data_IF_987186326265
#
_entry.id   IF_987186326265
#
_cell.length_a   1.000
_cell.length_b   1.000
_cell.length_c   1.000
_cell.angle_alpha   90.00
_cell.angle_beta   90.00
_cell.angle_gamma   90.00
#
_symmetry.space_group_name_H-M   'P 1'
#
loop_
_entity.id
_entity.type
_entity.pdbx_description
1 polymer ?
#
# COMPACT_ATOMS: atom_id res chain seq x y z
N UNK A 1 9.83 6.65 4.12
CA UNK A 1 9.07 5.56 2.98
C UNK A 1 8.21 5.31 3.30
N UNK A 2 7.87 4.61 4.44
CA UNK A 2 6.71 3.95 5.44
C UNK A 2 5.39 5.22 5.24
N UNK A 3 6.00 6.38 5.84
CA UNK A 3 4.99 7.49 5.78
C UNK A 3 4.67 8.39 4.63
N UNK A 4 5.42 8.10 4.16
CA UNK A 4 5.20 8.63 2.47
C UNK A 4 4.44 7.60 2.03
N UNK A 5 4.34 6.47 1.89
CA UNK A 5 3.76 5.89 1.12
C UNK A 5 1.41 5.78 1.68
N UNK A 6 1.71 5.78 3.00
CA UNK A 6 0.36 6.58 3.92
C UNK A 6 -0.22 7.71 3.43
N UNK A 7 0.92 8.83 3.25
CA UNK A 7 0.71 10.15 2.39
C UNK A 7 0.02 10.05 1.21
N UNK A 8 0.50 9.61 0.38
CA UNK A 8 1.26 9.01 -1.18
C UNK A 8 -0.79 8.51 -1.65
N UNK A 9 -1.15 7.22 -0.89
CA UNK A 9 -2.41 6.74 -0.86
C UNK A 9 -3.04 7.71 -0.73
N UNK A 10 -3.26 8.44 0.94
CA UNK A 10 -4.25 9.47 0.97
C UNK A 10 -4.58 10.44 0.37
N UNK A 11 -3.47 10.98 -0.65
CA UNK A 11 -4.20 11.81 -1.36
C UNK A 11 -4.23 11.37 -2.76
N UNK A 12 -4.19 9.90 -3.39
CA UNK A 12 -4.89 9.17 -4.36
C UNK A 12 -6.26 9.13 -4.19
N UNK A 13 -6.58 8.95 -2.99
CA UNK A 13 -8.10 7.90 -2.59
C UNK A 13 -8.30 8.67 -1.83
N UNK A 14 -8.44 9.97 -1.29
CA UNK A 14 -8.91 10.73 -0.16
C UNK A 14 -9.28 10.24 0.95
N UNK A 15 -8.85 8.88 1.40
CA UNK A 15 -8.63 7.90 2.58
C UNK A 15 -7.46 7.72 3.27
N UNK A 16 -7.33 7.61 4.55
CA UNK A 16 -6.45 7.05 5.46
C UNK A 16 -5.95 5.25 4.72
N UNK A 17 -4.84 5.27 4.63
CA UNK A 17 -4.43 3.79 4.15
C UNK A 17 -4.54 2.39 5.47
N UNK A 18 -4.26 3.25 6.87
CA UNK A 18 -4.78 2.67 7.80
C UNK A 18 -5.37 3.52 8.84
N UNK A 19 -6.61 3.39 9.12
CA UNK A 19 -8.05 3.75 10.07
C UNK A 19 -8.07 2.99 11.29
N UNK A 20 -7.30 2.58 12.02
CA UNK A 20 -7.35 2.07 13.23
C UNK A 20 -8.33 2.28 14.09
N UNK A 21 -8.62 1.16 15.09
CA UNK A 21 -10.03 1.25 15.95
C UNK A 21 -9.92 0.70 17.45
N UNK A 22 -10.52 0.81 18.30
CA UNK A 22 -10.78 0.76 19.62
C UNK A 22 -12.04 -0.32 19.15
N UNK A 23 -11.68 -1.82 19.44
CA UNK A 23 -12.56 -2.64 19.19
C UNK A 23 -12.95 -3.63 20.75
N UNK A 24 -13.89 -4.30 20.67
CA UNK A 24 -14.04 -5.68 21.89
C UNK A 24 -12.62 -6.35 22.15
N UNK A 25 -12.22 -5.75 23.08
CA UNK A 25 -11.05 -6.73 23.48
C UNK A 25 -10.00 -6.48 22.98
N UNK A 26 -9.14 -5.38 22.10
CA UNK A 26 -8.20 -5.05 21.58
C UNK A 26 -8.39 -3.27 21.49
N UNK A 27 -7.28 -2.58 21.48
CA UNK A 27 -6.92 -1.75 21.45
C UNK A 27 -6.53 -1.04 19.83
N UNK A 28 -6.22 0.35 19.83
CA UNK A 28 -6.19 0.90 18.28
C UNK A 28 -4.68 0.40 17.70
N UNK A 29 -3.64 -0.06 18.82
CA UNK A 29 -2.50 -0.41 18.18
C UNK A 29 -2.46 -2.17 17.84
N UNK A 30 -3.41 -2.37 18.25
CA UNK A 30 -3.33 -4.11 17.39
C UNK A 30 -4.22 -3.69 16.53
N UNK A 31 -5.31 -3.16 16.98
CA UNK A 31 -6.55 -2.89 15.32
C UNK A 31 -5.32 -2.75 14.23
N UNK A 32 -4.03 -1.59 14.45
CA UNK A 32 -3.19 -0.70 13.51
C UNK A 32 -2.34 -2.19 12.85
N UNK A 33 -1.89 -2.80 13.72
CA UNK A 33 -1.55 -4.26 13.31
C UNK A 33 -1.56 -5.13 12.46
N UNK A 34 -3.32 -5.29 12.51
CA UNK A 34 -3.96 -6.44 12.52
C UNK A 34 -4.53 -5.39 10.72
N UNK A 35 -4.36 -4.20 10.38
CA UNK A 35 -4.89 -3.83 8.87
C UNK A 35 -3.07 -3.93 8.23
N UNK A 36 -2.56 -3.35 9.01
CA UNK A 36 -1.19 -3.59 8.35
C UNK A 36 -0.99 -4.99 7.83
N UNK A 37 -1.38 -6.20 8.44
CA UNK A 37 -1.01 -7.50 7.89
C UNK A 37 -2.59 -7.87 7.20
N UNK A 38 -3.49 -7.16 7.07
CA UNK A 38 -4.63 -7.76 6.32
C UNK A 38 -4.26 -7.16 4.72
N UNK A 39 -3.52 -6.16 4.87
CA UNK A 39 -3.64 -5.48 3.65
C UNK A 39 -2.03 -6.11 2.88
N UNK A 40 -0.80 -6.47 3.69
CA UNK A 40 0.46 -6.37 3.23
C UNK A 40 0.75 -8.08 3.55
N UNK A 41 0.12 -9.07 4.24
CA UNK A 41 0.26 -10.41 4.30
C UNK A 41 0.52 -10.34 5.64
N UNK A 42 1.12 -11.77 6.35
CA UNK A 42 1.50 -11.88 7.87
C UNK A 42 2.82 -11.38 7.57
N UNK A 43 3.34 -10.27 9.06
CA UNK A 43 4.78 -10.23 9.67
C UNK A 43 5.52 -10.95 9.78
N UNK A 44 6.93 -11.04 8.77
CA UNK A 44 7.77 -11.72 9.88
C UNK A 44 7.79 -12.25 10.61
N UNK A 45 8.56 -13.63 11.21
CA UNK A 45 8.26 -13.41 13.19
C UNK A 45 9.33 -12.76 13.74
N UNK A 46 10.47 -12.18 12.88
CA UNK A 46 11.46 -11.92 13.54
C UNK A 46 11.23 -10.02 13.58
N UNK A 47 10.35 -9.89 13.04
CA UNK A 47 9.95 -8.35 13.01
C UNK A 47 8.85 -8.44 14.07
N UNK A 48 7.82 -9.40 14.11
CA UNK A 48 6.83 -9.47 14.97
C UNK A 48 7.16 -9.97 16.86
N UNK A 49 8.43 -10.50 16.69
CA UNK A 49 8.93 -10.86 17.72
C UNK A 49 10.01 -10.11 18.12
N UNK A 50 10.28 -9.15 17.69
CA UNK A 50 11.61 -8.22 18.11
C UNK A 50 11.71 -7.25 18.64
N UNK A 51 10.03 -6.36 18.72
CA UNK A 51 9.86 -5.19 19.46
C UNK A 51 9.86 -5.16 21.01
N UNK A 52 10.08 -4.21 21.33
CA UNK A 52 9.74 -3.71 23.39
C UNK A 52 8.76 -4.24 23.33
N UNK A 53 7.67 -4.11 22.74
CA UNK A 53 6.39 -4.23 23.14
C UNK A 53 5.75 -5.63 22.60
N UNK A 54 6.43 -6.28 21.81
CA UNK A 54 6.34 -7.10 20.92
C UNK A 54 5.31 -8.22 21.53
N UNK A 55 5.47 -8.28 23.09
CA UNK A 55 5.03 -9.46 23.82
C UNK A 55 3.23 -8.93 24.23
N UNK A 56 3.20 -7.70 24.18
CA UNK A 56 1.59 -6.87 24.43
C UNK A 56 1.01 -7.42 23.07
N UNK A 57 1.07 -7.36 21.90
CA UNK A 57 0.58 -7.77 20.60
C UNK A 57 0.78 -9.62 19.88
N UNK A 58 1.69 -9.96 19.85
CA UNK A 58 1.81 -11.31 19.35
C UNK A 58 2.04 -12.13 20.45
N UNK A 59 2.31 -13.20 19.52
CA UNK A 59 1.96 -14.77 19.81
C UNK A 59 4.03 -15.21 20.19
N UNK A 60 4.26 -16.23 20.70
CA UNK A 60 5.63 -16.80 19.74
C UNK A 60 5.78 -17.14 18.53
N UNK A 61 4.31 -17.19 17.82
CA UNK A 61 4.65 -17.97 16.53
C UNK A 61 4.08 -16.74 15.63
N UNK A 62 4.29 -15.50 16.45
CA UNK A 62 3.93 -14.40 15.68
C UNK A 62 2.93 -13.66 15.42
N UNK A 63 1.49 -14.43 15.84
CA UNK A 63 0.26 -14.16 15.45
C UNK A 63 -0.17 -12.86 16.78
N UNK A 64 -1.05 -11.92 16.07
CA UNK A 64 -2.14 -11.32 16.56
C UNK A 64 -3.15 -11.96 18.11
N UNK A 65 -2.58 -11.99 19.56
CA UNK A 65 -3.36 -12.15 20.63
C UNK A 65 -4.59 -12.42 20.26
N UNK A 66 -5.11 -11.08 20.59
CA UNK A 66 -6.84 -10.63 20.49
C UNK A 66 -7.52 -10.58 19.08
N UNK A 67 -6.89 -10.32 17.94
CA UNK A 67 -7.56 -10.36 16.40
C UNK A 67 -6.77 -11.97 15.71
N UNK A 68 -7.12 -13.05 16.34
CA UNK A 68 -7.20 -14.28 15.56
C UNK A 68 -7.63 -14.35 14.37
N UNK A 69 -8.53 -13.58 13.61
CA UNK A 69 -8.68 -13.89 12.36
C UNK A 69 -8.94 -12.74 11.33
N UNK A 70 -7.75 -12.24 10.44
CA UNK A 70 -7.12 -11.26 9.52
C UNK A 70 -8.04 -11.84 8.34
N UNK A 71 -8.95 -10.26 7.73
CA UNK A 71 -9.71 -10.54 6.62
C UNK A 71 -8.52 -9.78 5.34
N UNK A 72 -7.80 -10.79 5.01
CA UNK A 72 -7.24 -10.35 4.35
C UNK A 72 -7.44 -9.77 3.11
N UNK A 73 -7.38 -8.05 2.72
CA UNK A 73 -7.71 -7.36 1.65
C UNK A 73 -5.90 -6.90 0.94
N UNK A 74 -5.60 -7.46 0.24
CA UNK A 74 -4.44 -6.79 -0.76
C UNK A 74 -4.51 -5.51 -1.65
N UNK A 75 -3.68 -4.89 -1.66
CA UNK A 75 -4.02 -3.36 -1.82
C UNK A 75 -4.15 -3.72 -3.64
N UNK A 76 -3.60 -4.64 -4.41
CA UNK A 76 -4.52 -4.59 -5.69
C UNK A 76 -5.57 -4.98 -5.71
N UNK A 77 -6.29 -5.44 -4.46
CA UNK A 77 -7.57 -5.75 -4.67
C UNK A 77 -8.73 -4.70 -3.82
N UNK A 78 -7.89 -4.19 -2.88
CA UNK A 78 -8.55 -2.91 -2.28
C UNK A 78 -8.74 -1.95 -3.38
N UNK A 79 -7.91 -1.41 -4.32
CA UNK A 79 -8.35 -0.57 -5.37
C UNK A 79 -8.77 -1.01 -6.39
N UNK A 80 -9.16 -2.35 -6.62
CA UNK A 80 -10.15 -3.15 -7.88
C UNK A 80 -11.25 -2.52 -7.15
N UNK A 81 -11.50 -3.43 -5.95
CA UNK A 81 -13.02 -3.59 -5.61
C UNK A 81 -13.78 -2.19 -4.76
N UNK A 82 -12.87 -1.82 -4.23
CA UNK A 82 -12.89 -0.31 -3.42
C UNK A 82 -13.24 1.42 -4.45
N UNK A 83 -11.48 1.46 -5.17
CA UNK A 83 -11.64 2.66 -6.03
C UNK A 83 -12.02 2.76 -7.57
N UNK A 84 -12.53 0.97 -7.72
CA UNK A 84 -12.29 0.82 -9.30
C UNK A 84 -11.41 1.16 -10.26
N UNK A 85 -9.96 1.12 -9.71
CA UNK A 85 -8.24 0.82 -10.67
C UNK A 85 -8.95 -0.38 -11.87
N UNK A 86 -8.53 0.31 -12.62
CA UNK A 86 -8.83 -1.42 -13.91
C UNK A 86 -7.33 -1.76 -13.33
N UNK A 87 -7.79 -3.98 -13.42
CA UNK A 87 -6.81 -4.74 -12.84
C UNK A 87 -5.03 -4.11 -13.48
N UNK A 88 -4.84 -3.55 -14.29
CA UNK A 88 -3.01 -3.61 -14.78
C UNK A 88 -3.01 -2.69 -14.18
N UNK A 89 -3.64 -1.09 -13.99
CA UNK A 89 -3.31 -0.04 -13.15
C UNK A 89 -2.94 -0.22 -11.48
N UNK A 90 -4.20 -1.06 -11.09
CA UNK A 90 -4.24 -1.32 -9.58
C UNK A 90 -2.95 -2.10 -9.76
N UNK A 91 -2.91 -3.07 -10.25
CA UNK A 91 -1.43 -4.23 -10.42
C UNK A 91 -0.36 -3.13 -10.44
N UNK A 92 0.20 -2.44 -11.37
CA UNK A 92 1.28 -1.26 -11.42
C UNK A 92 1.66 -0.29 -10.42
N UNK A 93 0.21 -0.03 -9.83
CA UNK A 93 0.06 0.54 -8.60
C UNK A 93 0.82 0.37 -7.76
N UNK A 94 0.89 -1.25 -6.91
CA UNK A 94 0.95 -2.07 -6.26
C UNK A 94 2.25 -2.18 -6.00
N UNK A 95 2.66 -2.89 -7.21
CA UNK A 95 4.05 -3.20 -7.53
C UNK A 95 4.96 -2.03 -7.36
N UNK A 96 4.94 -0.97 -7.56
CA UNK A 96 5.72 0.42 -6.72
C UNK A 96 5.76 0.75 -5.60
N UNK A 97 4.36 0.57 -5.06
CA UNK A 97 3.86 1.28 -3.69
C UNK A 97 4.23 0.17 -2.22
N UNK A 98 3.90 -1.44 -2.73
CA UNK A 98 4.11 -2.18 -1.59
C UNK A 98 5.29 -2.49 -0.77
N UNK A 99 6.04 -1.94 -1.65
CA UNK A 99 7.59 -2.23 -0.96
C UNK A 99 8.23 -0.95 -0.46
N UNK A 100 7.36 0.25 -0.09
CA UNK A 100 7.48 1.20 0.46
C UNK A 100 6.89 1.13 1.86
N UNK A 101 6.24 -0.69 2.18
CA UNK A 101 5.57 -0.75 3.14
C UNK A 101 5.90 -2.11 3.51
N UNK A 102 7.33 -2.84 3.36
CA UNK A 102 8.00 -3.28 3.91
C UNK A 102 8.05 -3.34 5.18
N UNK A 103 7.54 -4.61 5.86
CA UNK A 103 7.47 -5.05 7.43
C UNK A 103 9.09 -4.49 7.94
N UNK A 104 10.32 -5.06 7.25
CA UNK A 104 11.42 -5.06 7.36
C UNK A 104 12.25 -3.50 6.66
N UNK A 105 12.55 -2.69 7.98
CA UNK A 105 13.28 -1.44 7.11
C UNK A 105 14.27 -1.55 6.19
N UNK A 106 14.84 -2.69 6.53
CA UNK A 106 16.12 -2.77 5.26
C UNK A 106 15.22 -3.39 3.90
N UNK A 107 14.76 -3.94 3.82
CA UNK A 107 13.86 -4.17 2.40
C UNK A 107 13.41 -2.57 1.40
N UNK A 108 12.86 -1.92 2.61
CA UNK A 108 12.28 -0.66 1.96
C UNK A 108 13.13 0.06 0.90
N UNK A 109 12.61 0.26 -0.24
CA UNK A 109 13.60 1.02 -1.04
C UNK A 109 13.72 2.58 -0.65
N UNK A 110 15.20 3.16 -0.66
CA UNK A 110 15.35 4.66 -0.61
C UNK A 110 14.34 5.42 -1.85
N UNK A 111 14.32 6.75 -1.19
CA UNK A 111 13.67 7.67 -2.15
C UNK A 111 14.00 7.86 -3.79
N UNK A 112 15.47 7.74 -3.79
CA UNK A 112 16.72 7.45 -5.04
C UNK A 112 15.78 6.59 -6.00
N UNK A 113 15.49 5.30 -4.87
CA UNK A 113 15.36 3.86 -5.91
C UNK A 113 14.07 4.26 -6.20
N UNK A 114 13.30 4.67 -5.66
CA UNK A 114 11.62 4.65 -6.11
C UNK A 114 11.41 5.93 -6.98
N UNK A 115 12.48 7.25 -7.50
CA UNK A 115 12.20 7.86 -8.55
C UNK A 115 12.55 7.05 -9.86
N UNK A 116 13.12 6.02 -9.60
CA UNK A 116 13.98 5.29 -11.15
C UNK A 116 12.48 4.42 -11.15
N UNK A 117 11.81 4.02 -10.38
CA UNK A 117 10.52 2.87 -10.61
C UNK A 117 10.17 3.40 -12.13
N UNK A 118 9.18 2.37 -12.47
CA UNK A 118 8.59 2.57 -13.98
C UNK A 118 7.61 3.35 -14.13
N UNK A 119 6.47 2.70 -13.36
CA UNK A 119 5.10 3.30 -12.76
C UNK A 119 5.13 4.80 -12.82
N UNK A 120 6.28 5.42 -11.82
CA UNK A 120 6.59 7.05 -12.09
C UNK A 120 7.03 7.58 -13.31
N UNK A 121 7.45 6.93 -13.99
CA UNK A 121 7.80 7.48 -15.61
C UNK A 121 7.02 7.21 -16.66
N UNK A 122 6.14 6.09 -16.53
CA UNK A 122 4.83 6.26 -17.42
C UNK A 122 4.55 7.74 -17.88
N UNK A 123 4.13 8.46 -17.04
CA UNK A 123 3.17 9.32 -17.15
C UNK A 123 3.55 10.61 -17.44
N UNK A 124 5.07 10.27 -17.90
CA UNK A 124 5.70 11.48 -19.06
C UNK A 124 5.82 10.87 -20.19
N UNK A 125 5.99 9.52 -20.71
CA UNK A 125 5.37 9.15 -21.87
C UNK A 125 3.97 8.91 -22.43
N UNK A 126 3.16 8.51 -21.45
CA UNK A 126 1.04 8.79 -21.30
C UNK A 126 0.97 10.06 -22.22
N UNK A 127 1.28 11.17 -21.27
CA UNK A 127 1.20 12.54 -21.52
C UNK A 127 1.31 13.11 -22.26
N UNK A 128 2.54 12.76 -23.22
CA UNK A 128 2.77 13.20 -24.51
C UNK A 128 2.29 12.32 -25.39
N UNK A 129 1.82 11.40 -25.26
CA UNK A 129 0.44 10.25 -26.59
C UNK A 129 -0.37 11.10 -26.04
N UNK A 130 -1.46 11.13 -25.16
CA UNK A 130 -2.68 11.43 -25.21
C UNK A 130 -2.67 13.15 -25.83
N UNK A 131 -2.03 14.10 -25.75
CA UNK A 131 -1.75 15.02 -26.19
C UNK A 131 -1.66 14.90 -27.69
N UNK A 132 -0.39 14.18 -28.47
CA UNK A 132 -0.59 14.11 -29.45
C UNK A 132 -1.62 13.55 -30.35
N UNK A 133 -2.72 12.71 -29.70
CA UNK A 133 -3.71 12.08 -29.87
C UNK A 133 -4.62 13.02 -30.04
N UNK A 134 -4.67 13.72 -29.50
CA UNK A 134 -5.55 14.78 -29.01
C UNK A 134 -5.55 15.99 -30.29
N UNK A 135 -4.21 16.64 -30.11
CA UNK A 135 -3.88 16.86 -31.50
C UNK A 135 -3.85 16.68 -33.20
N UNK A 136 -3.41 15.49 -32.77
CA UNK A 136 -4.38 14.39 -34.73
C UNK A 136 -5.90 15.08 -34.70
N UNK A 137 -6.78 14.30 -33.68
CA UNK A 137 -7.82 14.62 -34.17
C UNK A 137 -8.81 16.02 -34.29
N UNK A 138 -7.63 16.81 -33.90
CA UNK A 138 -8.20 18.48 -34.11
C UNK A 138 -7.43 19.07 -35.92
N UNK A 139 -6.65 17.97 -36.58
CA UNK A 139 -6.15 18.52 -37.70
C UNK A 139 -6.73 17.80 -38.93
N UNK A 140 -7.98 17.31 -39.04
CA UNK A 140 -9.05 16.26 -40.29
C UNK A 140 -10.07 17.14 -40.04
N UNK A 141 -10.22 18.37 -40.10
CA UNK A 141 -11.03 18.93 -41.74
C UNK A 141 -11.02 20.38 -42.23
N UNK A 142 -10.36 20.12 -43.20
CA UNK A 142 -9.82 21.34 -43.90
C UNK A 142 -10.16 20.89 -45.49
#
# INVERSE_FOLDING_TARGET
MWSFACTAFELATGDMLFAPKDGNGYGEDEDHLALMMELLGKMPRKIATGGARSKDYFDRHGDLKMIRRLKYWPLERLLTDKYKFLEAEAREFADFFCPMLAFAPERRPTAQQCLQHPWLNLGTQNNGYHIEAQMRNLHIKG
#
